data_IF_026734430506
#
_entry.id   IF_026734430506
#
_cell.length_a   1.000
_cell.length_b   1.000
_cell.length_c   1.000
_cell.angle_alpha   90.00
_cell.angle_beta   90.00
_cell.angle_gamma   90.00
#
_symmetry.space_group_name_H-M   'P 1'
#
loop_
_entity.id
_entity.type
_entity.pdbx_description
1 polymer ?
#
# COMPACT_ATOMS: atom_id res chain seq x y z
N UNK A 1 -21.13 -15.70 -25.94
CA UNK A 1 -20.92 -15.78 -27.55
C UNK A 1 -20.10 -14.11 -27.27
N UNK A 2 -20.96 -13.19 -26.88
CA UNK A 2 -19.75 -11.69 -26.72
C UNK A 2 -18.69 -11.83 -26.38
N UNK A 3 -18.35 -12.47 -25.47
CA UNK A 3 -16.82 -12.06 -24.88
C UNK A 3 -15.90 -13.25 -25.34
N UNK A 4 -16.18 -14.36 -26.01
CA UNK A 4 -15.68 -15.54 -26.18
C UNK A 4 -14.93 -16.26 -24.92
N UNK A 5 -15.34 -15.94 -23.41
CA UNK A 5 -14.70 -16.23 -22.02
C UNK A 5 -15.79 -17.99 -22.18
N UNK A 6 -15.07 -19.25 -22.45
CA UNK A 6 -15.59 -20.26 -21.65
C UNK A 6 -16.75 -20.27 -20.84
N UNK A 7 -17.27 -20.78 -20.87
CA UNK A 7 -18.66 -21.03 -19.88
C UNK A 7 -18.49 -21.23 -18.86
N UNK A 8 -17.25 -22.47 -18.58
CA UNK A 8 -17.22 -23.12 -17.26
C UNK A 8 -16.97 -21.81 -16.41
N UNK A 9 -16.10 -20.63 -16.82
CA UNK A 9 -15.30 -19.62 -16.12
C UNK A 9 -16.72 -19.01 -15.35
N UNK A 10 -18.15 -18.62 -16.92
CA UNK A 10 -19.23 -17.87 -16.12
C UNK A 10 -19.99 -18.71 -15.06
N UNK A 11 -19.98 -19.87 -15.52
CA UNK A 11 -20.58 -20.76 -14.38
C UNK A 11 -20.10 -20.67 -13.29
N UNK A 12 -19.15 -20.17 -12.82
CA UNK A 12 -18.20 -20.31 -11.36
C UNK A 12 -18.85 -18.29 -10.89
N UNK A 13 -18.25 -17.59 -11.84
CA UNK A 13 -19.34 -15.98 -11.74
C UNK A 13 -20.39 -16.18 -11.41
N UNK A 14 -21.69 -16.91 -11.78
CA UNK A 14 -22.98 -16.85 -11.62
C UNK A 14 -23.28 -17.84 -10.20
N UNK A 15 -22.40 -18.70 -10.08
CA UNK A 15 -22.48 -19.37 -8.12
C UNK A 15 -21.61 -17.99 -7.16
N UNK A 16 -21.19 -17.08 -7.73
CA UNK A 16 -20.53 -16.28 -6.61
C UNK A 16 -21.86 -15.26 -6.74
N UNK A 17 -22.47 -14.82 -7.93
CA UNK A 17 -23.18 -13.74 -8.19
C UNK A 17 -24.68 -14.64 -6.72
N UNK A 18 -25.38 -15.55 -7.40
CA UNK A 18 -26.40 -16.15 -6.69
C UNK A 18 -25.70 -16.58 -5.10
N UNK A 19 -24.88 -16.32 -4.89
CA UNK A 19 -24.30 -16.79 -3.46
C UNK A 19 -24.39 -15.04 -2.68
N UNK A 20 -24.48 -14.46 -3.22
CA UNK A 20 -24.33 -12.87 -3.17
C UNK A 20 -25.91 -12.45 -2.81
N UNK A 21 -26.75 -12.98 -3.07
CA UNK A 21 -28.20 -12.92 -3.35
C UNK A 21 -28.73 -13.72 -1.73
N UNK A 22 -27.99 -14.60 -1.36
CA UNK A 22 -28.06 -15.68 -0.59
C UNK A 22 -27.54 -14.90 0.60
N UNK A 23 -26.79 -14.28 0.57
CA UNK A 23 -25.70 -13.66 1.91
C UNK A 23 -27.06 -12.25 2.12
N UNK A 24 -27.28 -11.49 1.27
CA UNK A 24 -28.41 -10.42 1.27
C UNK A 24 -29.70 -10.81 2.21
N UNK A 25 -29.82 -12.01 2.04
CA UNK A 25 -31.20 -12.36 2.37
C UNK A 25 -31.12 -12.40 4.05
N UNK A 26 -30.04 -12.66 4.31
CA UNK A 26 -30.35 -13.23 5.93
C UNK A 26 -29.42 -11.58 6.71
N UNK A 27 -29.80 -11.48 8.22
CA UNK A 27 -28.82 -10.79 9.10
C UNK A 27 -27.18 -11.75 9.12
N UNK A 28 -26.68 -10.64 9.86
CA UNK A 28 -25.15 -11.08 10.38
C UNK A 28 -25.78 -12.63 11.59
N UNK A 29 -26.19 -12.00 12.39
CA UNK A 29 -26.91 -13.37 13.43
C UNK A 29 -28.00 -14.68 13.02
N UNK A 30 -28.23 -14.61 11.38
CA UNK A 30 -29.17 -15.68 10.97
C UNK A 30 -27.70 -16.49 10.15
N UNK A 31 -26.47 -15.72 9.87
CA UNK A 31 -25.31 -16.77 8.94
C UNK A 31 -24.86 -17.86 10.38
N UNK A 32 -24.98 -19.23 9.93
CA UNK A 32 -24.41 -20.07 11.15
C UNK A 32 -23.20 -20.32 10.64
N UNK A 33 -22.33 -21.67 11.36
CA UNK A 33 -21.19 -21.65 11.39
C UNK A 33 -20.95 -22.86 9.32
N UNK A 34 -22.09 -23.46 9.27
CA UNK A 34 -21.71 -24.20 8.06
C UNK A 34 -21.90 -23.14 7.01
N UNK A 35 -23.20 -22.27 6.78
CA UNK A 35 -23.01 -21.04 5.88
C UNK A 35 -22.25 -20.31 5.80
N UNK A 36 -21.20 -19.58 7.01
CA UNK A 36 -20.33 -19.12 6.83
C UNK A 36 -18.84 -19.64 6.54
N UNK A 37 -18.85 -20.69 6.87
CA UNK A 37 -17.78 -21.91 6.13
C UNK A 37 -17.78 -21.76 4.92
N UNK A 38 -19.01 -21.87 3.79
CA UNK A 38 -19.19 -21.90 2.82
C UNK A 38 -18.80 -20.58 1.76
N UNK A 39 -19.20 -19.51 2.45
CA UNK A 39 -19.25 -18.22 1.97
C UNK A 39 -17.81 -18.01 2.27
N UNK A 40 -16.99 -18.13 3.46
CA UNK A 40 -15.70 -18.22 3.33
C UNK A 40 -14.72 -19.04 2.06
N UNK A 41 -15.14 -19.54 2.11
CA UNK A 41 -14.66 -20.66 1.15
C UNK A 41 -14.92 -20.28 -0.44
N UNK A 42 -15.91 -19.76 -0.77
CA UNK A 42 -16.17 -19.02 -1.93
C UNK A 42 -15.43 -17.33 -1.94
N UNK A 43 -14.46 -17.35 -1.30
CA UNK A 43 -13.85 -16.02 -1.21
C UNK A 43 -14.14 -15.19 -0.83
N UNK A 44 -15.53 -14.72 -0.29
CA UNK A 44 -16.17 -13.35 0.57
C UNK A 44 -15.43 -12.70 1.58
N UNK A 45 -14.77 -12.04 1.44
CA UNK A 45 -14.04 -11.27 2.10
C UNK A 45 -15.15 -10.60 3.34
N UNK A 46 -14.50 -10.61 4.75
CA UNK A 46 -15.22 -10.34 5.98
C UNK A 46 -16.00 -9.05 5.56
N UNK A 47 -15.48 -7.52 5.03
CA UNK A 47 -15.70 -6.61 4.46
C UNK A 47 -17.12 -6.85 3.13
N UNK A 48 -17.02 -7.86 2.48
CA UNK A 48 -17.97 -8.07 1.52
C UNK A 48 -19.02 -8.53 2.31
N UNK A 49 -19.06 -9.33 3.16
CA UNK A 49 -19.83 -9.76 3.72
C UNK A 49 -21.12 -8.68 4.69
N UNK A 50 -20.09 -7.77 5.56
CA UNK A 50 -20.29 -7.33 6.36
C UNK A 50 -21.30 -5.96 5.13
N UNK A 51 -21.14 -5.74 4.00
CA UNK A 51 -21.88 -4.78 2.83
C UNK A 51 -23.36 -5.73 2.64
N UNK A 52 -22.93 -6.72 2.58
CA UNK A 52 -24.28 -7.76 1.83
C UNK A 52 -25.07 -7.84 2.78
N UNK A 53 -24.88 -8.25 3.62
CA UNK A 53 -25.86 -8.57 4.98
C UNK A 53 -26.92 -7.27 5.31
N UNK A 54 -28.26 -7.54 5.65
CA UNK A 54 -29.06 -6.52 6.23
C UNK A 54 -29.17 -5.84 6.93
N UNK A 55 -28.44 -6.03 8.03
CA UNK A 55 -27.99 -5.34 9.11
C UNK A 55 -27.25 -4.28 8.54
N UNK A 56 -26.50 -2.96 9.26
CA UNK A 56 -25.68 -2.43 8.91
C UNK A 56 -24.99 -2.72 10.53
N UNK A 57 -23.78 -3.72 9.48
CA UNK A 57 -22.45 -4.48 10.25
C UNK A 57 -21.18 -3.80 9.64
N UNK A 58 -20.18 -3.86 10.56
CA UNK A 58 -18.54 -3.80 9.81
C UNK A 58 -17.97 -4.87 9.84
N UNK A 59 -16.64 -4.63 9.35
CA UNK A 59 -15.69 -6.01 8.83
C UNK A 59 -15.45 -6.39 10.29
N UNK A 60 -15.57 -5.55 11.69
CA UNK A 60 -14.81 -6.51 13.02
C UNK A 60 -15.95 -7.58 13.21
N UNK A 61 -17.56 -6.88 12.96
CA UNK A 61 -18.23 -7.40 13.92
C UNK A 61 -18.35 -8.83 13.02
N UNK A 62 -18.15 -9.21 11.59
CA UNK A 62 -18.10 -10.13 11.14
C UNK A 62 -17.02 -10.97 11.02
N UNK A 63 -15.98 -10.42 11.20
CA UNK A 63 -15.02 -11.09 11.67
C UNK A 63 -15.43 -11.62 13.61
N UNK A 64 -15.38 -10.95 14.39
CA UNK A 64 -15.97 -11.28 15.86
C UNK A 64 -16.60 -12.81 15.64
N UNK A 65 -17.75 -12.14 14.81
CA UNK A 65 -18.89 -13.56 14.40
C UNK A 65 -18.24 -14.89 13.94
N UNK A 66 -17.60 -15.05 12.96
CA UNK A 66 -16.85 -16.00 11.94
C UNK A 66 -16.22 -16.97 13.39
N UNK A 67 -15.24 -15.92 14.09
CA UNK A 67 -14.12 -16.51 15.11
C UNK A 67 -15.17 -17.45 16.18
N UNK A 68 -16.36 -16.76 16.50
CA UNK A 68 -16.86 -17.14 17.78
C UNK A 68 -17.86 -18.80 17.22
N UNK A 69 -17.99 -18.74 16.11
CA UNK A 69 -18.47 -19.90 15.25
C UNK A 69 -17.68 -20.97 14.69
N UNK A 70 -16.04 -20.66 15.16
CA UNK A 70 -14.94 -21.75 14.80
C UNK A 70 -14.73 -21.46 13.53
N UNK A 71 -15.26 -20.60 12.72
CA UNK A 71 -14.62 -20.44 11.29
C UNK A 71 -13.63 -19.36 11.10
N UNK A 72 -12.70 -20.68 11.41
CA UNK A 72 -11.26 -19.73 10.88
C UNK A 72 -10.43 -19.93 10.19
N UNK A 73 -9.26 -19.42 9.25
CA UNK A 73 -8.65 -19.95 7.75
C UNK A 73 -7.48 -20.74 8.40
N UNK A 74 -7.24 -21.67 7.99
CA UNK A 74 -6.11 -22.52 8.04
C UNK A 74 -5.17 -22.29 6.61
N UNK A 75 -3.79 -22.64 6.86
CA UNK A 75 -2.38 -22.33 6.08
C UNK A 75 -2.18 -23.63 5.37
N UNK A 76 -2.23 -23.86 4.43
CA UNK A 76 -1.96 -25.18 3.56
C UNK A 76 -0.39 -24.75 2.79
N UNK A 77 0.21 -25.43 2.71
CA UNK A 77 1.56 -25.60 1.71
C UNK A 77 0.80 -25.73 0.45
N UNK A 78 1.78 -25.15 -0.60
CA UNK A 78 2.08 -25.39 -2.00
C UNK A 78 2.54 -26.81 -2.28
N UNK A 79 2.00 -27.40 -3.34
CA UNK A 79 3.08 -28.20 -3.37
C UNK A 79 3.30 -28.30 -4.61
N UNK A 80 4.32 -28.30 -4.58
CA UNK A 80 5.59 -28.21 -6.36
C UNK A 80 5.91 -29.37 -6.70
N UNK A 81 5.63 -30.61 -5.64
CA UNK A 81 5.86 -31.56 -6.17
C UNK A 81 4.92 -32.70 -6.66
N UNK A 82 4.03 -32.31 -7.01
CA UNK A 82 2.59 -33.47 -7.36
C UNK A 82 2.49 -34.32 -6.71
N UNK A 83 2.72 -34.31 -5.52
CA UNK A 83 2.34 -35.02 -4.37
C UNK A 83 3.54 -36.49 -4.68
N UNK A 84 4.70 -36.37 -5.46
CA UNK A 84 5.56 -37.53 -5.58
C UNK A 84 6.57 -37.34 -4.13
N UNK A 85 6.72 -36.04 -3.93
CA UNK A 85 7.52 -36.25 -2.60
C UNK A 85 7.27 -34.68 -1.25
N UNK A 86 7.61 -34.81 -0.65
CA UNK A 86 7.58 -33.50 0.42
C UNK A 86 7.22 -32.33 -0.22
N UNK A 87 6.64 -31.41 -0.15
CA UNK A 87 7.29 -30.20 -0.62
C UNK A 87 7.76 -29.30 0.63
N UNK A 88 9.09 -28.99 0.18
CA UNK A 88 9.92 -28.16 1.29
C UNK A 88 9.68 -26.74 0.67
N UNK A 89 9.16 -26.32 0.11
CA UNK A 89 9.13 -24.80 -0.19
C UNK A 89 8.33 -24.21 1.03
N UNK A 90 8.59 -22.57 1.06
CA UNK A 90 8.08 -22.13 2.25
C UNK A 90 6.87 -21.47 1.70
N UNK A 91 6.10 -21.97 0.93
CA UNK A 91 4.61 -21.38 0.17
C UNK A 91 3.87 -21.87 0.92
N UNK A 92 2.94 -20.69 1.54
CA UNK A 92 1.79 -21.31 1.73
C UNK A 92 0.59 -20.01 1.66
N UNK A 93 -0.96 -20.88 1.71
CA UNK A 93 -1.77 -19.95 1.33
C UNK A 93 -3.18 -20.57 2.37
N UNK A 94 -4.05 -19.26 2.09
CA UNK A 94 -5.16 -19.56 3.36
C UNK A 94 -6.30 -20.32 2.38
N UNK A 95 -7.12 -21.72 3.25
CA UNK A 95 -8.23 -21.85 2.70
C UNK A 95 -9.07 -21.99 4.36
N UNK A 96 -10.35 -22.43 4.47
CA UNK A 96 -11.40 -22.98 5.59
C UNK A 96 -11.06 -24.74 5.39
N UNK A 97 -10.18 -25.15 4.93
CA UNK A 97 -10.12 -26.65 5.43
C UNK A 97 -9.86 -27.06 7.19
N UNK A 98 -9.60 -28.25 7.27
CA UNK A 98 -9.44 -28.70 8.86
C UNK A 98 -8.14 -28.37 9.00
N UNK A 99 -7.03 -28.71 8.51
CA UNK A 99 -5.67 -28.98 8.86
C UNK A 99 -4.99 -27.92 8.59
N UNK A 100 -4.12 -27.10 9.38
CA UNK A 100 -2.91 -26.12 9.59
C UNK A 100 -1.65 -26.78 9.24
N UNK A 101 -1.20 -26.66 7.94
CA UNK A 101 0.51 -27.16 7.97
C UNK A 101 0.97 -25.63 8.50
N UNK A 102 0.89 -24.71 8.86
CA UNK A 102 1.87 -23.83 8.82
C UNK A 102 2.35 -23.71 10.17
N UNK A 103 3.27 -24.47 10.42
CA UNK A 103 4.29 -24.81 11.99
C UNK A 103 5.66 -23.33 12.37
N UNK A 104 5.16 -22.53 13.19
CA UNK A 104 5.98 -21.77 13.49
C UNK A 104 7.10 -22.49 14.42
N UNK A 105 8.09 -21.80 14.03
CA UNK A 105 9.52 -22.82 14.99
C UNK A 105 9.88 -22.45 15.99
N UNK A 106 9.02 -21.42 16.94
CA UNK A 106 9.81 -21.11 18.28
C UNK A 106 10.21 -20.31 18.11
N UNK A 107 10.77 -19.44 17.06
CA UNK A 107 12.02 -18.77 16.99
C UNK A 107 11.19 -17.26 16.94
N UNK A 108 11.74 -16.02 17.50
CA UNK A 108 11.00 -14.39 17.74
C UNK A 108 10.73 -14.22 16.24
N UNK A 109 10.00 -14.31 15.72
CA UNK A 109 8.77 -14.08 14.62
C UNK A 109 9.03 -12.43 13.95
N UNK A 110 9.01 -11.92 12.98
CA UNK A 110 9.06 -10.77 12.23
C UNK A 110 8.17 -10.81 10.92
N UNK A 111 7.05 -10.70 10.41
CA UNK A 111 6.25 -10.30 9.09
C UNK A 111 6.79 -9.28 9.08
N UNK A 112 6.76 -9.22 7.84
CA UNK A 112 7.23 -8.08 6.38
C UNK A 112 6.18 -8.43 5.04
N UNK A 113 5.60 -6.83 5.21
CA UNK A 113 4.74 -7.10 4.17
C UNK A 113 5.06 -6.75 3.02
N UNK A 114 4.62 -7.25 2.02
CA UNK A 114 5.18 -7.08 0.55
C UNK A 114 4.48 -5.73 -0.38
N UNK A 115 4.94 -5.53 -1.23
CA UNK A 115 4.05 -4.23 -2.28
C UNK A 115 2.88 -4.65 -2.67
N UNK A 116 2.92 -6.52 -2.66
CA UNK A 116 1.31 -6.52 -3.16
C UNK A 116 1.32 -6.63 -5.11
N UNK A 117 0.10 -6.96 -5.84
CA UNK A 117 0.57 -6.24 -7.49
C UNK A 117 0.99 -5.59 -8.14
N UNK A 118 1.74 -5.48 -8.89
CA UNK A 118 2.23 -4.36 -9.50
C UNK A 118 1.29 -3.12 -9.86
N UNK A 119 1.72 -2.10 -9.51
CA UNK A 119 0.93 -0.97 -10.07
C UNK A 119 1.51 -0.18 -11.05
N UNK A 120 0.97 0.76 -11.97
CA UNK A 120 1.20 1.70 -12.80
C UNK A 120 2.32 2.67 -11.80
N UNK A 121 3.33 3.25 -11.34
CA UNK A 121 3.98 4.08 -10.11
C UNK A 121 4.80 3.52 -9.39
N UNK A 122 4.67 2.16 -9.33
CA UNK A 122 5.73 1.12 -8.09
C UNK A 122 6.51 0.36 -8.97
N UNK A 123 7.78 0.82 -8.77
CA UNK A 123 8.96 0.55 -9.50
C UNK A 123 9.41 -1.34 -8.44
N UNK A 124 10.26 -2.08 -8.89
CA UNK A 124 10.70 -3.27 -8.13
C UNK A 124 11.51 -2.93 -6.48
N UNK A 125 11.97 -1.35 -6.86
CA UNK A 125 12.58 -0.38 -5.30
C UNK A 125 11.92 -1.56 -4.11
N UNK A 126 10.59 -1.06 -4.21
CA UNK A 126 9.91 -1.59 -2.82
C UNK A 126 10.06 -2.84 -2.56
N UNK A 127 9.86 -3.95 -3.57
CA UNK A 127 9.78 -5.49 -3.40
C UNK A 127 11.42 -5.83 -2.72
N UNK A 128 12.32 -5.20 -3.38
CA UNK A 128 13.53 -5.06 -3.04
C UNK A 128 14.36 -4.78 -1.15
N UNK A 129 13.73 -3.23 -1.21
CA UNK A 129 14.00 -3.26 0.21
C UNK A 129 12.75 -4.13 1.19
N UNK A 130 12.05 -5.06 0.78
CA UNK A 130 11.82 -5.86 1.92
C UNK A 130 12.25 -6.96 1.92
N UNK A 131 12.93 -7.12 0.30
CA UNK A 131 14.14 -8.55 0.53
C UNK A 131 15.06 -8.00 1.20
N UNK A 132 15.67 -6.94 1.14
CA UNK A 132 17.05 -6.49 1.94
C UNK A 132 16.35 -6.67 3.76
N UNK A 133 15.46 -5.88 3.50
CA UNK A 133 14.46 -6.14 5.38
C UNK A 133 14.51 -7.63 6.07
N UNK A 134 14.03 -8.94 4.93
CA UNK A 134 14.22 -9.82 5.61
C UNK A 134 15.08 -11.10 5.40
N UNK A 135 16.89 -10.32 4.68
CA UNK A 135 18.01 -10.98 5.19
C UNK A 135 18.59 -10.40 6.24
N UNK A 136 18.14 -8.91 6.21
CA UNK A 136 18.84 -8.39 7.66
C UNK A 136 18.16 -9.18 8.68
N UNK A 137 16.66 -9.21 8.85
CA UNK A 137 16.44 -10.04 9.90
C UNK A 137 16.90 -10.61 10.33
N UNK A 138 17.03 -12.03 9.39
CA UNK A 138 17.70 -13.64 9.28
C UNK A 138 19.14 -13.92 9.71
N UNK A 139 19.77 -12.05 9.47
CA UNK A 139 21.42 -12.20 9.89
C UNK A 139 21.12 -12.48 11.37
N UNK A 140 19.93 -11.52 11.84
CA UNK A 140 20.14 -11.15 13.44
C UNK A 140 19.66 -12.79 14.02
N UNK A 141 19.03 -13.70 13.65
CA UNK A 141 18.96 -14.70 14.17
C UNK A 141 16.83 -14.73 14.28
N UNK A 142 16.30 -13.74 13.26
CA UNK A 142 14.81 -14.06 13.53
C UNK A 142 14.46 -14.42 12.53
N UNK A 143 13.06 -15.26 13.00
CA UNK A 143 12.33 -16.03 11.96
C UNK A 143 11.76 -15.21 10.95
N UNK A 144 11.96 -15.28 9.50
CA UNK A 144 11.19 -13.58 8.95
C UNK A 144 9.81 -14.95 8.05
N UNK A 145 8.99 -14.17 8.27
CA UNK A 145 7.18 -14.17 7.50
C UNK A 145 7.17 -13.31 6.33
N UNK A 146 7.20 -13.12 4.66
CA UNK A 146 7.21 -12.73 3.91
C UNK A 146 5.06 -12.54 3.68
N UNK A 147 4.54 -11.66 3.92
CA UNK A 147 3.53 -11.95 2.95
C UNK A 147 3.39 -10.86 1.78
N UNK A 148 2.96 -11.30 0.65
CA UNK A 148 3.16 -10.87 -0.59
C UNK A 148 2.11 -11.67 -1.29
N UNK A 149 1.15 -11.09 -2.36
CA UNK A 149 0.24 -11.38 -3.56
C UNK A 149 0.98 -11.31 -4.95
N UNK A 150 1.78 -11.16 -4.85
CA UNK A 150 2.53 -11.02 -6.50
C UNK A 150 3.46 -12.24 -6.13
N UNK A 151 3.08 -13.26 -7.03
CA UNK A 151 3.91 -14.40 -7.24
C UNK A 151 5.57 -14.59 -8.15
N UNK A 152 5.61 -13.35 -8.82
CA UNK A 152 6.08 -12.74 -9.85
C UNK A 152 7.61 -11.77 -10.01
N UNK A 153 7.96 -11.84 -7.90
CA UNK A 153 8.80 -10.73 -7.32
C UNK A 153 9.84 -11.50 -6.59
N UNK A 154 11.16 -10.83 -6.54
CA UNK A 154 11.90 -11.09 -5.56
C UNK A 154 11.59 -11.81 -4.26
N UNK A 155 11.02 -11.09 -3.60
CA UNK A 155 10.46 -11.27 -2.15
C UNK A 155 9.93 -12.42 -1.87
N UNK A 156 9.74 -12.89 -3.36
CA UNK A 156 8.35 -14.47 -3.05
C UNK A 156 9.37 -15.77 -3.73
N UNK A 157 10.92 -15.55 -3.99
CA UNK A 157 11.57 -16.32 -3.93
C UNK A 157 11.55 -17.82 -2.57
N UNK A 158 12.04 -18.52 -3.42
CA UNK A 158 11.75 -19.78 -2.17
C UNK A 158 12.90 -19.72 -0.93
N UNK A 159 13.87 -19.35 -1.60
CA UNK A 159 14.81 -19.20 -0.60
C UNK A 159 15.20 -17.59 0.19
N UNK A 160 14.16 -16.67 -0.17
CA UNK A 160 14.73 -15.44 0.68
C UNK A 160 13.69 -15.64 2.02
N UNK A 161 12.50 -15.99 2.80
CA UNK A 161 12.13 -15.76 3.92
C UNK A 161 11.90 -17.37 4.64
N UNK A 162 11.49 -17.57 5.21
CA UNK A 162 11.82 -18.62 6.39
C UNK A 162 10.20 -19.08 5.76
N UNK A 163 8.85 -18.15 6.08
CA UNK A 163 7.54 -18.93 5.48
C UNK A 163 7.05 -17.83 4.46
N UNK A 164 6.51 -18.11 3.70
CA UNK A 164 6.27 -17.15 2.61
C UNK A 164 4.84 -17.09 2.33
N UNK A 165 3.46 -16.47 2.76
CA UNK A 165 2.23 -16.35 2.50
C UNK A 165 1.66 -15.76 1.45
N UNK A 166 1.19 -16.03 0.40
CA UNK A 166 0.11 -15.87 -0.92
C UNK A 166 -1.03 -15.42 -0.72
N UNK A 167 -1.03 -14.52 0.30
CA UNK A 167 -2.34 -13.95 0.56
C UNK A 167 -2.48 -12.50 0.00
N UNK A 168 -3.72 -11.70 0.12
CA UNK A 168 -4.03 -9.86 -0.41
C UNK A 168 -3.37 -9.63 0.65
N UNK A 169 -3.40 -8.46 0.54
CA UNK A 169 -2.44 -7.04 1.75
C UNK A 169 -3.64 -6.55 2.41
N UNK A 170 -4.72 -7.32 2.76
CA UNK A 170 -5.82 -6.84 3.61
C UNK A 170 -5.47 -7.24 5.17
N UNK A 171 -6.73 -6.17 5.76
CA UNK A 171 -6.52 -6.05 6.94
C UNK A 171 -7.12 -7.86 8.48
N UNK A 172 -8.19 -8.25 7.42
CA UNK A 172 -8.58 -9.68 7.65
C UNK A 172 -7.23 -10.65 7.32
N UNK A 173 -6.65 -10.43 6.22
CA UNK A 173 -6.05 -11.94 6.05
C UNK A 173 -4.80 -11.65 6.41
N UNK A 174 -4.02 -10.16 6.77
CA UNK A 174 -2.56 -9.85 7.86
C UNK A 174 -3.01 -10.20 9.42
N UNK A 175 -4.28 -10.13 9.56
CA UNK A 175 -4.60 -10.49 11.18
C UNK A 175 -4.33 -11.99 11.48
N UNK A 176 -4.89 -12.45 10.33
CA UNK A 176 -5.05 -14.01 10.74
C UNK A 176 -3.93 -14.64 10.61
N UNK A 177 -2.67 -14.36 9.58
CA UNK A 177 -1.65 -14.46 9.64
C UNK A 177 -0.89 -14.25 11.23
N UNK A 178 -1.06 -13.21 11.71
CA UNK A 178 -0.60 -12.52 13.12
C UNK A 178 -0.89 -13.22 13.84
N UNK A 179 -2.11 -14.28 13.96
CA UNK A 179 -2.79 -14.84 14.69
C UNK A 179 -1.77 -16.47 15.04
N UNK A 180 -1.38 -16.94 13.67
CA UNK A 180 -0.77 -18.15 13.86
C UNK A 180 0.75 -17.99 13.53
N UNK A 181 1.31 -17.05 13.87
CA UNK A 181 2.57 -16.84 13.37
C UNK A 181 3.29 -16.13 14.74
N UNK A 182 2.00 -15.60 15.89
CA UNK A 182 2.41 -14.52 16.81
C UNK A 182 3.52 -14.13 16.64
N UNK A 183 3.57 -12.81 15.65
CA UNK A 183 5.00 -12.28 15.60
C UNK A 183 5.28 -10.80 16.54
N UNK A 184 7.02 -10.54 16.60
CA UNK A 184 7.39 -9.62 17.59
C UNK A 184 6.60 -8.31 16.80
N UNK A 185 6.73 -8.03 15.49
CA UNK A 185 5.68 -7.07 14.82
C UNK A 185 5.98 -7.44 13.39
N UNK A 186 5.09 -5.88 12.97
CA UNK A 186 5.06 -6.38 11.73
C UNK A 186 5.85 -4.99 10.91
N UNK A 187 6.54 -5.12 9.64
CA UNK A 187 6.87 -4.11 9.11
C UNK A 187 6.43 -3.86 8.12
N UNK A 188 5.57 -2.53 7.88
CA UNK A 188 4.40 -2.08 7.01
C UNK A 188 5.11 -0.89 6.00
N UNK A 189 6.13 -0.36 6.49
CA UNK A 189 6.50 0.80 5.43
C UNK A 189 7.61 0.70 4.20
N UNK A 190 7.90 -0.84 3.95
CA UNK A 190 8.83 -1.37 2.94
C UNK A 190 8.69 -1.61 1.48
N UNK A 191 7.33 -2.34 1.63
CA UNK A 191 6.09 -2.33 0.70
C UNK A 191 5.62 -1.08 -0.22
N UNK A 192 5.91 -0.66 0.27
CA UNK A 192 4.80 1.15 -0.62
C UNK A 192 3.70 0.85 0.02
N UNK A 193 2.94 2.23 -0.65
CA UNK A 193 1.19 2.48 -0.34
C UNK A 193 0.69 1.53 0.42
N UNK A 194 0.50 0.40 -0.40
CA UNK A 194 -0.25 -1.11 -0.19
C UNK A 194 -0.07 -1.26 1.82
N UNK A 195 0.94 -1.90 1.81
CA UNK A 195 0.80 -2.67 3.63
C UNK A 195 0.92 -0.86 4.36
N UNK A 196 1.18 0.32 4.00
CA UNK A 196 1.18 1.62 4.69
C UNK A 196 -0.01 1.76 4.97
N UNK A 197 -0.79 1.32 4.53
CA UNK A 197 -2.81 1.85 4.58
C UNK A 197 -3.19 0.81 5.59
N UNK A 198 -2.16 -0.62 5.82
CA UNK A 198 -3.04 -1.22 6.93
C UNK A 198 -2.52 -0.87 8.28
N UNK A 199 -1.40 0.01 8.12
CA UNK A 199 -0.29 0.72 9.76
C UNK A 199 -1.35 1.30 10.78
N UNK A 200 -2.32 1.70 10.38
CA UNK A 200 -3.72 2.44 11.88
C UNK A 200 -4.32 0.91 12.15
N UNK A 201 -5.03 -0.02 10.88
CA UNK A 201 -5.78 -1.25 11.36
C UNK A 201 -4.66 -1.97 11.83
N UNK A 202 -3.77 -2.24 11.92
CA UNK A 202 -2.76 -3.71 12.53
C UNK A 202 -2.77 -2.70 13.71
N UNK A 203 -2.27 -1.48 14.08
CA UNK A 203 -2.05 -0.73 15.68
C UNK A 203 -3.23 -0.93 15.84
N UNK A 204 -4.71 -0.60 15.89
CA UNK A 204 -5.96 -0.73 16.17
C UNK A 204 -6.20 -1.92 16.77
N UNK A 205 -5.83 -3.38 16.42
CA UNK A 205 -5.77 -4.63 16.46
C UNK A 205 -4.99 -4.77 17.40
N UNK A 206 -4.30 -4.25 17.72
CA UNK A 206 -2.76 -4.39 18.57
C UNK A 206 -1.61 -5.35 18.78
N UNK A 207 -1.60 -5.19 17.31
CA UNK A 207 -0.47 -5.79 16.48
C UNK A 207 0.88 -4.40 16.36
N UNK A 208 2.19 -4.91 17.07
CA UNK A 208 3.22 -4.15 16.92
C UNK A 208 3.65 -3.77 15.50
N UNK A 209 3.89 -2.44 15.28
CA UNK A 209 4.47 -1.74 14.34
C UNK A 209 5.86 -1.97 14.30
N UNK A 210 6.53 -2.34 13.33
CA UNK A 210 7.88 -2.07 13.70
C UNK A 210 8.62 -1.31 12.68
N UNK A 211 9.51 -0.50 13.32
CA UNK A 211 9.79 1.05 12.07
C UNK A 211 9.07 2.25 12.87
N UNK A 212 8.21 3.22 11.96
CA UNK A 212 8.35 4.27 11.62
C UNK A 212 6.39 4.44 12.47
N UNK A 213 6.60 4.90 13.44
CA UNK A 213 4.94 4.52 14.11
C UNK A 213 3.98 5.01 13.19
N UNK A 214 2.82 4.18 13.17
CA UNK A 214 1.43 4.78 12.06
C UNK A 214 1.24 6.24 12.22
N UNK A 215 1.13 6.58 13.21
CA UNK A 215 0.84 8.50 13.54
C UNK A 215 1.96 9.51 12.30
N UNK A 216 3.10 9.15 12.57
CA UNK A 216 4.56 9.41 11.88
C UNK A 216 3.98 9.07 9.98
N UNK A 217 3.56 8.43 9.73
CA UNK A 217 3.46 7.73 8.04
C UNK A 217 1.75 8.31 8.40
N UNK A 218 1.04 8.59 9.09
CA UNK A 218 -0.29 9.32 9.08
C UNK A 218 0.19 11.07 8.70
N UNK A 219 1.16 11.53 9.47
CA UNK A 219 1.88 12.68 9.41
C UNK A 219 2.49 12.80 7.94
N UNK A 220 2.92 12.27 7.31
CA UNK A 220 3.97 12.06 6.12
C UNK A 220 2.70 11.58 5.03
N UNK A 221 1.97 11.24 4.64
CA UNK A 221 1.12 11.05 3.83
C UNK A 221 -0.20 12.36 3.69
N UNK A 222 -0.73 12.74 5.36
CA UNK A 222 -1.40 13.84 5.31
C UNK A 222 -0.87 15.10 4.54
N UNK A 223 -1.38 15.70 3.36
CA UNK A 223 -1.08 17.05 2.85
C UNK A 223 -0.53 18.27 3.70
N UNK A 224 -2.06 18.49 4.28
CA UNK A 224 -2.12 19.15 5.39
C UNK A 224 -0.94 18.97 6.07
N UNK A 225 -0.77 18.27 7.02
CA UNK A 225 0.33 18.09 7.82
C UNK A 225 1.41 18.38 7.52
N UNK A 226 1.72 17.51 6.39
CA UNK A 226 3.12 17.69 5.67
C UNK A 226 3.52 18.85 5.33
N UNK A 227 2.80 19.87 4.68
CA UNK A 227 2.57 20.92 4.67
C UNK A 227 3.08 22.00 5.95
N UNK A 228 2.34 22.00 6.63
CA UNK A 228 2.72 22.17 7.98
C UNK A 228 3.98 22.42 8.49
N UNK A 229 4.49 20.93 8.48
CA UNK A 229 5.89 20.53 8.82
C UNK A 229 6.69 21.07 8.26
N UNK A 230 6.71 20.89 6.90
CA UNK A 230 7.43 21.74 5.69
C UNK A 230 8.22 23.34 6.50
N UNK A 231 6.99 23.94 6.11
CA UNK A 231 6.92 25.25 6.80
C UNK A 231 7.47 25.67 8.26
N UNK A 232 7.02 24.64 9.15
CA UNK A 232 7.45 24.72 10.53
C UNK A 232 9.67 24.23 10.34
N UNK A 233 9.83 23.90 9.39
CA UNK A 233 11.04 23.16 9.35
C UNK A 233 11.97 24.43 8.35
N UNK A 234 11.31 25.12 7.71
CA UNK A 234 11.38 26.52 6.69
C UNK A 234 11.85 25.68 5.09
N UNK A 235 11.20 24.82 4.80
CA UNK A 235 11.83 23.68 3.66
C UNK A 235 10.39 24.73 2.58
N UNK A 236 10.96 25.14 1.88
CA UNK A 236 10.18 25.88 0.32
C UNK A 236 9.61 24.64 0.01
N UNK A 237 8.13 24.89 -0.70
CA UNK A 237 7.07 24.75 -1.26
C UNK A 237 6.52 24.99 -2.54
N UNK A 238 6.21 24.31 -3.46
CA UNK A 238 5.39 24.96 -4.55
C UNK A 238 4.03 25.71 -4.16
N UNK A 239 3.66 26.98 -4.64
CA UNK A 239 2.51 27.27 -3.71
C UNK A 239 1.12 26.73 -4.31
N UNK A 240 0.62 25.92 -3.58
CA UNK A 240 -0.83 24.90 -4.07
C UNK A 240 -1.97 25.44 -3.29
N UNK A 241 -2.71 24.61 -3.76
CA UNK A 241 -4.57 24.58 -3.14
C UNK A 241 -5.47 23.81 -3.82
N UNK A 242 -6.58 23.90 -3.43
CA UNK A 242 -7.61 22.84 -3.55
C UNK A 242 -9.34 23.01 -4.12
N UNK A 243 -9.51 22.71 -4.93
CA UNK A 243 -10.62 23.31 -5.48
C UNK A 243 -11.38 22.31 -5.73
N UNK A 244 -13.20 22.46 -5.55
CA UNK A 244 -14.28 21.66 -5.65
C UNK A 244 -15.17 22.38 -7.15
N UNK A 245 -14.88 23.27 -7.40
CA UNK A 245 -15.47 24.03 -8.00
C UNK A 245 -14.52 24.71 -9.02
N UNK A 246 -15.26 24.98 -10.77
CA UNK A 246 -14.00 25.53 -11.65
C UNK A 246 -14.07 27.24 -10.91
N UNK A 247 -14.82 27.71 -10.35
CA UNK A 247 -14.65 28.82 -9.44
C UNK A 247 -13.74 29.27 -8.52
N UNK A 248 -13.27 28.22 -7.96
CA UNK A 248 -12.71 28.28 -6.65
C UNK A 248 -11.19 28.07 -7.24
N UNK A 249 -11.37 26.91 -8.25
CA UNK A 249 -10.06 26.61 -9.24
C UNK A 249 -9.21 28.00 -10.14
N UNK A 250 -10.28 28.96 -10.59
CA UNK A 250 -9.94 29.82 -11.21
C UNK A 250 -9.27 30.93 -10.07
N UNK A 251 -9.54 31.37 -8.86
CA UNK A 251 -9.59 31.98 -7.64
C UNK A 251 -7.97 31.28 -7.48
N UNK A 252 -8.05 29.75 -7.49
CA UNK A 252 -6.44 29.19 -6.86
C UNK A 252 -5.34 30.03 -7.58
N UNK A 253 -5.84 29.69 -9.25
CA UNK A 253 -4.98 29.48 -10.48
C UNK A 253 -4.42 31.31 -10.55
N UNK A 254 -5.39 32.13 -10.60
CA UNK A 254 -4.90 33.19 -10.03
C UNK A 254 -4.07 33.85 -9.08
N UNK A 255 -4.43 33.01 -7.99
CA UNK A 255 -2.82 33.38 -6.79
C UNK A 255 -1.56 33.09 -6.87
N UNK A 256 -1.90 31.79 -7.92
CA UNK A 256 -0.69 30.67 -7.68
C UNK A 256 0.12 31.57 -8.90
N UNK A 257 -0.49 31.81 -9.96
CA UNK A 257 0.28 31.84 -11.55
C UNK A 257 0.28 30.89 -12.54
N UNK A 258 0.07 31.01 -13.62
CA UNK A 258 0.10 29.86 -14.26
C UNK A 258 2.03 30.10 -14.76
N UNK A 259 2.03 28.61 -15.21
CA UNK A 259 1.58 27.44 -15.76
C UNK A 259 1.21 26.80 -13.92
N UNK A 260 0.35 26.07 -13.70
CA UNK A 260 -0.41 25.31 -13.15
C UNK A 260 -0.30 23.71 -13.19
N UNK A 261 -0.47 22.59 -12.00
CA UNK A 261 -0.42 20.93 -12.76
C UNK A 261 -1.64 21.17 -11.68
N UNK A 262 -2.54 20.57 -12.69
CA UNK A 262 -4.02 20.26 -11.97
C UNK A 262 -3.96 18.69 -12.19
N UNK A 263 -4.34 17.82 -10.63
CA UNK A 263 -4.89 16.31 -10.53
C UNK A 263 -5.95 16.39 -10.02
N UNK A 264 -6.73 14.99 -10.29
CA UNK A 264 -7.69 15.01 -8.96
C UNK A 264 -6.96 14.31 -7.49
N UNK A 265 -7.97 14.52 -6.81
CA UNK A 265 -7.15 14.01 -5.57
C UNK A 265 -6.84 12.40 -5.13
N UNK A 266 -7.52 11.41 -5.62
CA UNK A 266 -7.59 10.16 -5.88
C UNK A 266 -7.36 9.33 -7.31
N UNK A 267 -6.39 9.61 -8.02
CA UNK A 267 -5.72 8.84 -8.42
C UNK A 267 -4.55 8.81 -8.45
N UNK A 268 -3.74 7.30 -9.31
CA UNK A 268 -2.45 6.60 -9.19
C UNK A 268 -2.20 7.11 -10.94
N UNK A 269 -0.56 6.68 -10.35
CA UNK A 269 -0.25 7.27 -11.81
C UNK A 269 0.11 7.61 -12.94
N UNK A 270 -0.25 9.16 -12.14
CA UNK A 270 -0.12 10.43 -13.04
C UNK A 270 -1.68 10.60 -13.80
N UNK A 271 -2.66 9.57 -14.26
CA UNK A 271 -3.70 9.54 -14.51
C UNK A 271 -4.84 10.68 -14.40
N UNK A 272 -4.88 11.65 -15.42
CA UNK A 272 -5.67 12.65 -15.19
C UNK A 272 -5.07 14.08 -15.18
N UNK A 273 -3.86 13.91 -14.56
CA UNK A 273 -2.89 14.95 -14.50
C UNK A 273 -3.05 15.58 -15.65
N UNK A 274 -3.00 17.54 -15.70
CA UNK A 274 -2.24 18.07 -16.83
C UNK A 274 -1.96 19.32 -16.43
N UNK A 275 -0.87 19.66 -17.39
CA UNK A 275 -0.28 20.89 -17.17
C UNK A 275 -1.34 21.89 -17.95
N UNK A 276 -1.66 23.61 -17.22
CA UNK A 276 -2.40 23.96 -17.21
C UNK A 276 -1.62 25.49 -17.73
N UNK A 277 -1.88 26.12 -18.62
CA UNK A 277 -1.51 27.72 -18.78
C UNK A 277 -2.58 28.88 -19.13
N UNK A 278 -3.91 28.52 -18.98
CA UNK A 278 -4.73 29.33 -18.95
C UNK A 278 -6.15 28.75 -18.49
N UNK A 279 -7.13 29.91 -18.19
CA UNK A 279 -8.20 30.04 -17.65
C UNK A 279 -9.05 28.91 -18.51
N UNK A 280 -9.01 28.89 -19.79
CA UNK A 280 -9.86 28.04 -21.06
C UNK A 280 -9.45 26.75 -20.73
N UNK A 281 -8.49 26.35 -20.40
CA UNK A 281 -8.00 25.39 -20.21
C UNK A 281 -8.29 25.05 -19.15
N UNK A 282 -8.10 25.13 -18.25
CA UNK A 282 -8.85 24.86 -16.69
C UNK A 282 -10.50 24.69 -16.74
N UNK A 283 -11.25 25.34 -17.57
CA UNK A 283 -12.09 25.04 -17.39
C UNK A 283 -12.60 23.97 -18.16
N UNK A 284 -12.09 23.91 -19.46
CA UNK A 284 -12.20 22.28 -20.10
C UNK A 284 -11.69 21.16 -19.04
N UNK A 285 -10.64 21.20 -17.99
CA UNK A 285 -10.18 20.29 -17.51
C UNK A 285 -11.39 19.92 -16.23
N UNK A 286 -12.29 20.24 -15.68
CA UNK A 286 -12.93 20.79 -14.57
C UNK A 286 -14.08 20.33 -15.00
N UNK A 287 -14.40 20.02 -16.58
CA UNK A 287 -15.98 19.91 -17.14
C UNK A 287 -15.46 18.72 -17.33
N UNK A 288 -14.69 17.86 -17.45
CA UNK A 288 -13.93 16.27 -18.08
C UNK A 288 -13.71 16.07 -16.49
N UNK A 289 -12.88 16.29 -15.54
CA UNK A 289 -12.93 16.11 -14.18
C UNK A 289 -14.01 15.54 -13.41
N UNK A 290 -14.51 16.49 -13.13
CA UNK A 290 -16.04 15.85 -12.22
C UNK A 290 -17.32 15.21 -12.75
N UNK A 291 -16.66 14.98 -13.95
CA UNK A 291 -17.51 14.02 -14.26
C UNK A 291 -17.31 12.40 -14.16
N UNK A 292 -15.75 12.41 -13.63
CA UNK A 292 -15.23 11.38 -12.81
C UNK A 292 -15.38 10.65 -11.61
N UNK A 293 -15.34 12.10 -11.10
CA UNK A 293 -14.95 11.81 -9.26
C UNK A 293 -15.75 13.54 -8.81
N UNK A 294 -17.25 13.69 -8.84
CA UNK A 294 -17.87 14.78 -8.18
C UNK A 294 -17.88 15.31 -6.64
N UNK A 295 -17.06 14.38 -5.57
CA UNK A 295 -17.04 14.83 -4.58
C UNK A 295 -15.85 14.85 -3.71
N UNK A 296 -14.92 14.91 -4.72
CA UNK A 296 -13.40 14.97 -4.71
C UNK A 296 -12.81 16.49 -4.75
N UNK A 297 -11.60 16.81 -4.00
CA UNK A 297 -11.28 18.31 -4.35
C UNK A 297 -10.13 17.84 -5.52
N UNK A 298 -10.06 18.83 -6.63
CA UNK A 298 -8.55 19.06 -7.59
C UNK A 298 -8.00 20.02 -7.19
N UNK A 299 -6.66 19.06 -6.84
CA UNK A 299 -5.69 20.07 -6.26
C UNK A 299 -4.90 20.31 -7.61
N UNK A 300 -4.55 21.77 -7.44
CA UNK A 300 -3.65 22.63 -8.29
C UNK A 300 -2.34 22.90 -7.62
N UNK A 301 -1.25 23.04 -8.24
CA UNK A 301 0.16 23.03 -7.78
C UNK A 301 0.26 24.11 -8.56
N UNK A 302 1.74 25.07 -8.28
CA UNK A 302 2.16 25.53 -9.24
C UNK A 302 3.13 24.90 -9.98
N UNK A 303 3.41 24.46 -11.16
CA UNK A 303 4.02 23.67 -12.54
C UNK A 303 5.41 24.71 -12.46
N UNK A 304 6.74 23.83 -12.02
CA UNK A 304 8.10 24.40 -12.18
C UNK A 304 8.99 24.37 -13.45
N UNK A 305 8.74 25.06 -14.77
CA UNK A 305 9.63 24.88 -15.71
C UNK A 305 10.87 25.02 -15.98
N UNK A 306 11.81 24.22 -16.34
CA UNK A 306 12.97 24.19 -16.38
C UNK A 306 13.79 23.41 -15.36
N UNK A 307 12.80 22.75 -14.31
CA UNK A 307 13.61 21.82 -12.94
C UNK A 307 13.99 20.84 -13.54
N UNK A 308 15.15 20.59 -12.16
CA UNK A 308 15.82 19.25 -12.11
C UNK A 308 15.59 18.82 -10.94
N UNK A 309 14.92 17.84 -11.07
CA UNK A 309 14.25 16.27 -10.16
C UNK A 309 15.69 15.46 -9.58
N UNK A 310 15.23 15.48 -7.88
CA UNK A 310 16.37 14.77 -7.22
C UNK A 310 15.88 14.00 -6.42
N UNK A 311 16.29 12.87 -6.04
CA UNK A 311 15.97 12.54 -4.73
C UNK A 311 16.58 12.03 -3.71
N UNK A 312 16.23 11.99 -2.50
CA UNK A 312 17.10 11.00 -1.28
C UNK A 312 16.66 10.46 -0.45
N UNK A 313 17.93 9.48 -0.54
CA UNK A 313 17.44 8.20 0.36
C UNK A 313 18.24 8.30 1.45
N UNK A 314 17.84 8.15 2.42
CA UNK A 314 17.88 8.12 4.17
C UNK A 314 17.48 7.33 5.00
N UNK A 315 18.57 6.65 6.22
CA UNK A 315 18.26 5.60 6.86
C UNK A 315 18.43 6.25 8.41
N UNK A 316 17.04 6.49 9.11
CA UNK A 316 17.02 6.93 10.72
C UNK A 316 16.75 5.97 11.59
N UNK A 317 17.17 5.94 12.41
CA UNK A 317 17.10 5.30 13.94
C UNK A 317 15.75 5.90 14.59
N UNK A 318 15.33 7.17 14.54
CA UNK A 318 14.67 8.08 15.13
C UNK A 318 15.49 9.10 15.90
N UNK A 319 16.36 9.50 15.92
CA UNK A 319 17.30 9.63 16.60
C UNK A 319 19.05 10.76 15.59
N UNK A 320 19.05 9.85 14.58
CA UNK A 320 20.24 9.89 13.59
C UNK A 320 19.56 9.70 12.14
N UNK A 321 20.03 10.19 11.22
CA UNK A 321 20.06 10.18 10.42
C UNK A 321 21.03 9.85 9.41
N UNK A 322 21.30 8.84 8.33
CA UNK A 322 22.50 8.91 7.50
C UNK A 322 22.04 9.03 6.00
N UNK A 323 22.15 9.71 5.80
CA UNK A 323 22.30 9.94 3.84
C UNK A 323 22.51 9.29 3.22
N UNK A 324 22.15 8.04 2.45
CA UNK A 324 22.16 7.22 1.72
C UNK A 324 22.94 7.93 0.40
N UNK A 325 22.51 8.77 -0.45
CA UNK A 325 22.55 9.50 -1.94
C UNK A 325 22.01 10.37 -1.87
N UNK A 326 22.38 10.91 -3.07
CA UNK A 326 21.38 12.23 -3.77
C UNK A 326 21.56 11.99 -5.20
N UNK A 327 20.59 11.15 -5.49
CA UNK A 327 20.54 11.10 -7.04
C UNK A 327 19.21 12.14 -8.03
N UNK A 328 20.26 12.71 -8.94
CA UNK A 328 19.55 13.75 -9.68
C UNK A 328 19.06 12.49 -11.09
N UNK A 329 17.53 12.76 -11.36
CA UNK A 329 17.41 12.99 -12.78
C UNK A 329 17.73 13.07 -13.93
N UNK A 330 17.62 12.13 -15.13
CA UNK A 330 18.59 12.52 -16.43
C UNK A 330 17.22 13.42 -17.09
N UNK A 331 15.48 12.40 -16.91
CA UNK A 331 14.69 13.25 -17.51
C UNK A 331 14.39 14.24 -17.13
N UNK A 332 13.14 15.11 -17.81
CA UNK A 332 12.80 16.34 -17.55
C UNK A 332 11.93 16.21 -16.07
N UNK A 333 12.03 16.73 -14.88
CA UNK A 333 10.70 17.09 -14.04
C UNK A 333 9.56 16.66 -14.27
N UNK A 334 8.74 16.13 -13.79
CA UNK A 334 7.18 15.31 -13.58
C UNK A 334 7.38 13.97 -14.34
N UNK A 335 8.43 13.46 -14.90
CA UNK A 335 8.22 12.28 -15.07
C UNK A 335 8.63 11.12 -14.11
N UNK A 336 7.85 10.13 -13.86
CA UNK A 336 7.66 9.47 -13.08
C UNK A 336 8.86 8.62 -12.44
N UNK A 337 9.77 8.81 -11.27
CA UNK A 337 11.02 8.38 -10.93
C UNK A 337 11.05 6.82 -11.04
N UNK A 338 11.05 5.91 -10.94
CA UNK A 338 10.71 4.83 -11.66
C UNK A 338 10.82 4.74 -13.10
N UNK A 339 10.09 5.57 -14.07
CA UNK A 339 10.40 5.85 -15.34
C UNK A 339 11.79 6.58 -15.87
N UNK A 340 12.41 7.29 -15.13
CA UNK A 340 13.15 7.72 -14.72
C UNK A 340 14.78 7.27 -14.58
N UNK A 341 15.31 7.35 -15.88
CA UNK A 341 17.42 7.44 -15.69
C UNK A 341 17.58 8.16 -14.23
N UNK A 342 18.58 7.46 -13.53
CA UNK A 342 19.21 8.28 -12.41
C UNK A 342 20.58 8.76 -12.46
N UNK A 343 21.29 9.50 -12.01
CA UNK A 343 22.72 9.73 -11.45
C UNK A 343 23.07 9.65 -10.41
N UNK A 344 23.97 8.94 -10.00
CA UNK A 344 24.60 9.07 -8.55
C UNK A 344 26.60 9.43 -8.78
N UNK A 345 26.88 10.43 -8.15
CA UNK A 345 26.39 11.73 -7.65
C UNK A 345 25.52 12.72 -8.66
N UNK A 346 25.14 13.42 -8.66
CA UNK A 346 24.40 14.40 -9.23
C UNK A 346 25.15 15.34 -9.70
N UNK A 347 25.49 15.62 -11.07
CA UNK A 347 26.23 16.57 -11.59
C UNK A 347 25.52 17.57 -12.47
N UNK A 348 24.61 18.16 -11.95
CA UNK A 348 24.30 19.37 -12.22
C UNK A 348 23.35 20.40 -11.09
N UNK A 349 23.50 19.16 -10.64
CA UNK A 349 22.74 20.02 -8.97
C UNK A 349 24.33 20.88 -8.12
N UNK A 350 23.92 22.10 -7.70
CA UNK A 350 25.73 22.29 -7.03
C UNK A 350 26.01 22.16 -5.49
N UNK A 351 27.02 21.45 -5.29
CA UNK A 351 27.24 21.08 -4.03
C UNK A 351 26.28 21.63 -2.91
N UNK A 352 26.27 23.16 -2.64
CA UNK A 352 25.30 23.88 -2.02
C UNK A 352 23.76 23.11 -1.90
N UNK A 353 23.19 23.23 -2.93
CA UNK A 353 22.01 22.60 -2.90
C UNK A 353 21.97 21.23 -2.91
N UNK A 354 23.06 20.39 -3.17
CA UNK A 354 22.81 18.94 -2.46
C UNK A 354 22.80 19.06 -1.01
N UNK A 355 23.83 20.18 -0.49
CA UNK A 355 23.81 19.86 1.13
C UNK A 355 22.50 20.71 1.74
N UNK A 356 21.74 21.39 0.90
CA UNK A 356 20.81 21.95 1.63
C UNK A 356 19.44 20.59 1.68
N UNK A 357 19.31 19.47 0.48
CA UNK A 357 18.95 18.53 0.61
C UNK A 357 19.09 17.57 1.01
N UNK A 358 20.33 17.34 1.78
CA UNK A 358 20.61 16.78 3.22
C UNK A 358 20.45 17.16 4.37
N UNK A 359 20.31 18.69 4.40
CA UNK A 359 19.80 19.69 5.88
C UNK A 359 18.50 18.88 5.77
N UNK A 360 17.39 19.13 4.97
CA UNK A 360 16.35 18.92 4.68
C UNK A 360 15.65 17.68 5.25
N UNK A 361 16.13 16.54 4.43
CA UNK A 361 15.87 15.17 4.75
C UNK A 361 16.28 14.94 5.92
N UNK A 362 17.49 15.09 6.90
CA UNK A 362 17.44 15.02 7.88
C UNK A 362 16.26 15.55 8.95
N UNK A 363 16.08 16.98 8.60
CA UNK A 363 15.09 17.53 9.28
C UNK A 363 13.59 17.01 9.47
N UNK A 364 13.14 16.81 8.07
CA UNK A 364 12.03 15.88 7.75
C UNK A 364 12.07 14.03 9.06
N UNK A 365 13.61 13.55 8.51
CA UNK A 365 13.25 12.18 9.53
C UNK A 365 13.48 12.51 10.92
N UNK A 366 14.38 13.32 11.26
CA UNK A 366 14.29 13.90 13.31
C UNK A 366 12.70 13.96 13.46
N UNK A 367 11.84 14.48 13.09
CA UNK A 367 10.81 15.90 13.15
C UNK A 367 9.69 14.67 12.94
N UNK A 368 9.54 13.66 12.08
CA UNK A 368 8.64 12.22 12.09
C UNK A 368 9.08 11.76 12.98
N UNK A 369 10.25 10.99 13.78
CA UNK A 369 10.85 10.21 14.15
C UNK A 369 10.43 8.99 13.24
N UNK A 370 11.48 8.94 12.35
CA UNK A 370 11.47 7.89 11.35
C UNK A 370 12.32 7.06 11.93
N UNK A 371 11.80 5.96 11.83
CA UNK A 371 13.14 4.87 12.37
C UNK A 371 12.91 3.76 10.99
N UNK A 372 13.87 3.25 10.15
CA UNK A 372 14.47 2.80 9.15
C UNK A 372 14.39 3.60 8.06
N UNK A 373 14.38 2.96 6.43
CA UNK A 373 14.27 4.20 5.27
C UNK A 373 13.04 4.90 5.39
#
# INVERSE_FOLDING_TARGET
HLTRIDPWFLTQIEDIVRLEGEISAHTLADIDAAFMRRIKQYGFSDVQIAFLVKDAVKEDDVRDHRKRLGVIPTFQLVDTCAGEFPSATPYLYSCYDEENESVPDGRPTVIILGSGPNRIGQGIEFDYCCVRAVLAFRELGYRTVMVNSNPETVSTDFDISDALYFEPLTLEDVLEIVHVEQPMGVVVQLGGQTPLRLARGLEAAGVPILGTSPEAIDEAEDRGRFEAMARELGVAQPPSGTAMSVEDAAAVAERIGYPILVRPSYVLGGRGMQIIYDLESLRRYFAQATRVTPEHPVLIDSFLEDAFEADVDAICDGTQCIIGGVMQHIEDAGIHSGDSACVLPPYLITEEQVEEMRRHTRAFAIRLGVVGL
#
